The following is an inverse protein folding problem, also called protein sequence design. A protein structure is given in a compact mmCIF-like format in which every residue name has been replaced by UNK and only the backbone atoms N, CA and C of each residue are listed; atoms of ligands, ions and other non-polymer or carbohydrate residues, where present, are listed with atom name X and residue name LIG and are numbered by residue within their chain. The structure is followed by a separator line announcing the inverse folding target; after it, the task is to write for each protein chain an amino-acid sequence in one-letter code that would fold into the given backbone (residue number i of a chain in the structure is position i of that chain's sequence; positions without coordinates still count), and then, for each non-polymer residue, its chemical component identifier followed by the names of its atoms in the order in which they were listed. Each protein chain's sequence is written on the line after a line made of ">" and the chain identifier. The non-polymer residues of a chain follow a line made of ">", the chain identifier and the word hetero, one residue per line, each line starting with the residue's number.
data_IF_865299850432
#
_entry.id   IF_865299850432
#
_cell.length_a   1.000
_cell.length_b   1.000
_cell.length_c   1.000
_cell.angle_alpha   90.00
_cell.angle_beta   90.00
_cell.angle_gamma   90.00
#
_symmetry.space_group_name_H-M   'P 1'
#
loop_
_entity.id
_entity.type
_entity.pdbx_description
1 polymer ?
#
# COMPACT_ATOMS: atom_id res chain seq x y z
N UNK A 1 0.00 -26.24 5.57
CA UNK A 1 -1.60 -25.84 5.80
C UNK A 1 -1.74 -25.36 4.49
N UNK A 2 -2.93 -26.21 3.70
CA UNK A 2 -3.71 -25.86 2.66
C UNK A 2 -4.30 -24.42 2.51
N UNK A 3 -4.02 -23.44 2.11
CA UNK A 3 -4.43 -22.33 1.95
C UNK A 3 -6.04 -22.09 1.76
N UNK A 4 -7.12 -22.41 2.52
CA UNK A 4 -8.62 -21.81 2.68
C UNK A 4 -9.19 -21.36 1.72
N UNK A 5 -9.31 -21.67 0.96
CA UNK A 5 -9.95 -20.79 -0.08
C UNK A 5 -11.40 -19.78 -0.03
N UNK A 6 -11.06 -19.15 0.74
CA UNK A 6 -12.28 -18.31 1.33
C UNK A 6 -13.13 -17.34 -0.02
N UNK A 7 -13.46 -18.20 -1.00
CA UNK A 7 -14.45 -17.71 -1.81
C UNK A 7 -15.39 -16.76 -0.93
N UNK A 8 -14.84 -15.41 -0.45
CA UNK A 8 -15.94 -14.77 -0.07
C UNK A 8 -17.19 -14.11 -0.93
N UNK A 9 -18.16 -14.84 -1.00
CA UNK A 9 -19.21 -14.14 -2.23
C UNK A 9 -19.96 -13.14 -1.76
N UNK A 10 -19.07 -12.37 -2.14
CA UNK A 10 -20.07 -10.79 -2.42
C UNK A 10 -21.62 -10.05 -2.76
N UNK A 11 -21.71 -11.63 -3.94
CA UNK A 11 -23.02 -11.57 -4.84
C UNK A 11 -22.53 -10.52 -5.77
N UNK A 12 -21.86 -9.55 -5.52
CA UNK A 12 -21.04 -8.84 -6.74
C UNK A 12 -20.35 -9.46 -7.61
N UNK A 13 -20.55 -9.58 -9.09
CA UNK A 13 -19.72 -10.37 -9.52
C UNK A 13 -18.93 -9.49 -10.64
N UNK A 14 -17.64 -9.92 -11.11
CA UNK A 14 -16.99 -9.09 -12.00
C UNK A 14 -17.95 -9.85 -13.51
N UNK A 15 -17.51 -8.85 -14.27
CA UNK A 15 -18.37 -8.92 -15.39
C UNK A 15 -17.05 -9.67 -16.56
N UNK A 16 -17.49 -10.55 -17.21
CA UNK A 16 -16.69 -11.49 -17.78
C UNK A 16 -15.97 -10.85 -19.39
N UNK A 17 -15.23 -11.61 -19.26
CA UNK A 17 -14.61 -10.84 -21.05
C UNK A 17 -14.09 -9.43 -21.27
N UNK A 18 -14.09 -8.89 -20.24
CA UNK A 18 -13.35 -7.46 -19.96
C UNK A 18 -11.94 -6.83 -19.93
N UNK A 19 -11.00 -6.66 -20.59
CA UNK A 19 -9.57 -6.10 -20.72
C UNK A 19 -9.27 -5.25 -19.16
N UNK A 20 -9.90 -6.06 -18.08
CA UNK A 20 -9.65 -4.82 -16.76
C UNK A 20 -8.12 -4.50 -16.60
N UNK A 21 -7.21 -4.79 -17.17
CA UNK A 21 -5.97 -4.70 -17.16
C UNK A 21 -5.06 -3.68 -17.88
N UNK A 22 -5.91 -3.31 -19.07
CA UNK A 22 -5.73 -2.27 -20.36
C UNK A 22 -6.28 -0.73 -20.02
N UNK A 23 -5.26 0.19 -20.30
CA UNK A 23 -4.72 1.38 -20.30
C UNK A 23 -6.25 2.16 -21.64
N UNK A 24 -7.10 2.40 -21.43
CA UNK A 24 -7.81 3.33 -22.58
C UNK A 24 -7.50 5.10 -22.57
N UNK A 25 -7.64 5.79 -23.71
CA UNK A 25 -7.57 7.21 -23.64
C UNK A 25 -8.87 7.41 -23.34
N UNK A 26 -9.69 8.41 -22.94
CA UNK A 26 -10.61 9.38 -23.17
C UNK A 26 -10.24 10.78 -23.48
N UNK A 27 -11.53 11.10 -24.64
CA UNK A 27 -11.56 12.48 -24.47
C UNK A 27 -12.23 13.01 -25.16
N UNK A 28 -12.77 14.54 -25.50
CA UNK A 28 -13.54 15.33 -25.55
C UNK A 28 -13.35 15.42 -27.16
N UNK A 29 -14.43 15.41 -28.05
CA UNK A 29 -14.75 15.82 -29.58
C UNK A 29 -14.42 17.01 -29.72
N UNK A 30 -13.42 17.40 -30.15
CA UNK A 30 -12.76 19.23 -30.89
C UNK A 30 -14.61 19.57 -31.65
N UNK A 31 -15.20 18.81 -31.71
CA UNK A 31 -16.12 19.19 -33.18
C UNK A 31 -17.44 18.97 -32.25
N UNK A 32 -17.84 18.03 -31.37
CA UNK A 32 -19.16 18.22 -31.45
C UNK A 32 -18.85 17.93 -29.65
N UNK A 33 -18.04 17.84 -29.23
CA UNK A 33 -17.87 17.78 -27.56
C UNK A 33 -18.54 16.23 -27.01
N UNK A 34 -18.84 15.47 -27.62
CA UNK A 34 -18.63 14.29 -27.01
C UNK A 34 -17.29 13.84 -26.37
N UNK A 35 -17.79 12.80 -25.26
CA UNK A 35 -16.62 12.60 -24.68
C UNK A 35 -16.11 10.78 -25.24
N UNK A 36 -15.06 10.38 -25.26
CA UNK A 36 -15.38 9.36 -26.44
C UNK A 36 -13.70 8.80 -25.47
N UNK A 37 -13.92 6.91 -25.75
CA UNK A 37 -12.86 6.38 -24.97
C UNK A 37 -12.17 5.25 -26.57
N UNK A 38 -10.83 5.24 -26.48
CA UNK A 38 -9.63 4.62 -27.07
C UNK A 38 -9.35 3.40 -26.15
N UNK A 39 -9.43 1.92 -26.64
CA UNK A 39 -8.65 0.98 -25.85
C UNK A 39 -7.06 1.40 -26.59
N UNK A 40 -6.31 1.62 -25.39
CA UNK A 40 -5.09 1.07 -26.03
C UNK A 40 -3.89 0.16 -25.42
N UNK A 41 -4.72 -0.88 -24.30
CA UNK A 41 -4.14 -2.18 -24.04
C UNK A 41 -2.96 -1.95 -23.30
N UNK A 42 -1.90 -2.82 -22.81
CA UNK A 42 -1.18 -3.02 -21.93
C UNK A 42 0.20 -2.23 -22.05
N UNK A 43 0.62 -1.37 -23.33
CA UNK A 43 1.97 -0.61 -23.63
C UNK A 43 1.22 0.67 -23.96
N UNK A 44 1.72 1.43 -23.13
CA UNK A 44 1.52 2.74 -22.89
C UNK A 44 2.15 3.43 -24.10
N UNK A 45 1.44 4.73 -24.78
CA UNK A 45 1.79 5.31 -25.58
C UNK A 45 2.76 6.45 -25.24
N UNK A 46 4.26 6.24 -26.04
CA UNK A 46 4.37 8.41 -25.87
C UNK A 46 3.70 9.03 -26.63
N UNK A 47 4.21 10.54 -26.26
CA UNK A 47 3.30 11.08 -26.95
C UNK A 47 3.25 11.54 -28.49
N UNK A 48 4.93 10.98 -28.44
CA UNK A 48 5.19 11.43 -29.88
C UNK A 48 4.73 10.55 -30.54
N UNK A 49 4.86 9.09 -30.12
CA UNK A 49 4.37 7.64 -31.15
C UNK A 49 2.90 7.92 -31.21
N UNK A 50 2.48 8.34 -30.41
CA UNK A 50 0.96 8.88 -30.55
C UNK A 50 0.48 9.79 -31.09
N UNK A 51 1.13 10.97 -31.32
CA UNK A 51 0.74 11.56 -32.34
C UNK A 51 0.98 11.29 -33.89
N UNK A 52 2.23 10.35 -33.94
CA UNK A 52 2.40 10.02 -35.24
C UNK A 52 1.62 8.98 -35.76
N UNK A 53 1.02 8.08 -34.76
CA UNK A 53 0.08 6.61 -35.38
C UNK A 53 -1.16 6.79 -35.29
N UNK A 54 -1.85 7.33 -34.04
CA UNK A 54 -2.98 7.46 -33.43
C UNK A 54 -3.72 8.29 -34.78
N UNK A 55 -5.05 7.68 -34.73
CA UNK A 55 -6.24 8.42 -35.79
C UNK A 55 -7.29 7.78 -34.75
N UNK A 56 -7.99 8.79 -34.18
CA UNK A 56 -9.27 8.34 -32.91
C UNK A 56 -10.32 9.29 -33.39
N UNK A 57 -11.78 8.18 -34.02
CA UNK A 57 -12.71 8.64 -34.58
C UNK A 57 -13.40 8.96 -33.24
N UNK A 58 -14.58 10.11 -33.68
CA UNK A 58 -15.79 10.33 -32.35
C UNK A 58 -16.60 9.24 -32.97
N UNK A 59 -17.41 8.74 -32.11
CA UNK A 59 -18.34 7.86 -32.25
C UNK A 59 -19.62 8.26 -32.70
N UNK A 60 -19.67 10.11 -32.40
CA UNK A 60 -21.35 10.49 -32.80
C UNK A 60 -20.85 11.35 -34.16
N UNK A 61 -20.05 11.89 -34.27
CA UNK A 61 -19.95 12.28 -35.26
C UNK A 61 -18.98 12.33 -36.40
N UNK A 62 -18.64 10.99 -36.16
CA UNK A 62 -17.18 10.31 -37.17
C UNK A 62 -16.22 11.06 -37.19
N UNK A 63 -15.55 12.29 -36.63
CA UNK A 63 -14.59 13.31 -36.81
C UNK A 63 -13.83 12.66 -36.40
N UNK A 64 -12.51 12.37 -37.02
CA UNK A 64 -10.96 11.74 -36.62
C UNK A 64 -10.15 12.79 -36.24
N UNK A 65 -9.61 12.27 -35.44
CA UNK A 65 -8.55 13.13 -34.47
C UNK A 65 -7.52 12.60 -34.56
N UNK A 66 -6.52 13.24 -35.04
CA UNK A 66 -4.98 13.03 -35.88
C UNK A 66 -4.38 14.21 -36.04
N UNK A 67 -3.08 13.91 -36.70
CA UNK A 67 -2.01 14.98 -36.72
C UNK A 67 -2.02 15.01 -38.10
N UNK A 68 -3.06 14.73 -39.42
CA UNK A 68 -2.98 14.84 -40.44
C UNK A 68 -4.09 15.32 -41.02
N UNK A 69 -5.48 15.32 -40.09
CA UNK A 69 -7.09 16.16 -39.67
C UNK A 69 -6.74 17.75 -39.65
N UNK A 70 -7.34 18.29 -40.41
CA UNK A 70 -7.97 19.69 -40.11
C UNK A 70 -8.52 19.68 -38.72
N UNK A 71 -8.45 21.04 -38.18
CA UNK A 71 -9.12 21.69 -37.04
C UNK A 71 -10.57 21.93 -37.72
N UNK A 72 -12.07 21.73 -36.44
CA UNK A 72 -13.40 22.29 -36.77
C UNK A 72 -12.70 23.78 -37.21
N UNK A 73 -14.15 23.83 -38.02
CA UNK A 73 -13.98 25.46 -38.40
C UNK A 73 -14.92 26.63 -37.40
N UNK A 74 -13.78 26.24 -36.59
CA UNK A 74 -14.16 27.70 -35.47
C UNK A 74 -14.33 28.75 -35.81
N UNK A 75 -15.40 29.58 -35.65
CA UNK A 75 -15.64 31.11 -35.82
C UNK A 75 -14.87 32.32 -35.53
N UNK A 76 -13.81 31.58 -34.46
CA UNK A 76 -12.74 32.34 -33.73
C UNK A 76 -11.54 32.23 -34.09
N UNK A 77 -11.24 31.00 -34.97
CA UNK A 77 -9.51 30.93 -35.43
C UNK A 77 -10.04 31.12 -36.91
N UNK A 78 -8.70 31.32 -37.75
CA UNK A 78 -8.91 32.13 -39.15
C UNK A 78 -8.86 30.69 -39.66
N UNK A 79 -9.35 30.16 -40.76
CA UNK A 79 -9.20 28.60 -41.47
C UNK A 79 -7.68 28.64 -41.93
N UNK A 80 -6.75 29.25 -42.22
CA UNK A 80 -5.32 28.94 -42.59
C UNK A 80 -4.63 28.77 -41.48
N UNK A 81 -4.92 28.37 -40.51
CA UNK A 81 -4.38 27.87 -39.01
C UNK A 81 -5.01 26.77 -38.54
N UNK A 82 -6.87 26.53 -39.07
CA UNK A 82 -7.53 25.33 -38.83
C UNK A 82 -6.82 24.14 -40.14
N UNK A 83 -6.60 24.62 -40.98
CA UNK A 83 -5.74 23.78 -42.11
C UNK A 83 -4.99 22.91 -42.03
N UNK A 84 -5.41 21.32 -42.07
CA UNK A 84 -4.74 20.56 -41.96
C UNK A 84 -3.27 20.63 -42.55
N UNK A 85 -2.07 20.40 -42.23
CA UNK A 85 -0.68 20.30 -42.15
C UNK A 85 -0.53 22.01 -41.93
N UNK A 86 -0.76 23.08 -41.40
CA UNK A 86 -0.92 24.06 -41.03
C UNK A 86 -0.14 23.95 -39.49
N UNK A 87 1.09 25.10 -39.04
CA UNK A 87 1.57 25.01 -38.28
C UNK A 87 1.10 25.31 -36.96
N UNK A 88 -0.39 26.04 -36.85
CA UNK A 88 -0.99 25.52 -35.55
C UNK A 88 -1.91 24.87 -35.36
N UNK A 89 -2.56 24.08 -36.32
CA UNK A 89 -2.88 22.42 -35.96
C UNK A 89 -2.24 21.73 -35.95
N UNK A 90 -0.56 21.79 -36.63
CA UNK A 90 0.45 20.42 -36.35
C UNK A 90 0.48 20.64 -34.62
N UNK A 91 0.47 21.71 -34.04
CA UNK A 91 0.81 21.84 -32.68
C UNK A 91 -0.26 21.91 -31.84
N UNK A 92 -1.54 22.25 -32.18
CA UNK A 92 -2.31 21.90 -31.41
C UNK A 92 -3.11 20.15 -31.61
N UNK A 93 -2.31 19.48 -32.43
CA UNK A 93 -2.58 17.92 -32.46
C UNK A 93 -1.53 17.48 -31.61
N UNK A 94 -0.34 18.29 -31.64
CA UNK A 94 0.91 18.03 -30.54
C UNK A 94 0.85 17.92 -29.46
N UNK A 95 -0.48 19.34 -28.81
CA UNK A 95 -0.58 19.29 -26.95
C UNK A 95 -1.91 18.35 -26.69
N UNK A 96 -2.84 18.20 -27.65
CA UNK A 96 -4.18 16.91 -27.79
C UNK A 96 -3.82 15.61 -27.41
N UNK A 97 -2.79 15.19 -28.41
CA UNK A 97 -2.08 13.93 -27.74
C UNK A 97 -1.18 14.07 -26.50
N UNK A 98 -0.19 15.19 -26.44
CA UNK A 98 0.39 14.75 -25.14
C UNK A 98 -0.31 14.97 -23.85
N UNK A 99 -1.69 15.95 -23.91
CA UNK A 99 -2.58 15.55 -22.48
C UNK A 99 -3.20 14.44 -22.21
N UNK A 100 -3.11 13.46 -23.10
CA UNK A 100 -3.49 12.91 -23.17
C UNK A 100 -3.06 10.87 -22.78
N UNK A 101 -1.37 11.10 -22.97
CA UNK A 101 -0.99 10.10 -23.06
C UNK A 101 0.56 10.48 -22.09
N UNK A 102 1.08 11.78 -21.65
CA UNK A 102 2.24 12.20 -21.04
C UNK A 102 2.73 11.60 -20.54
N UNK A 103 2.03 10.93 -19.36
CA UNK A 103 2.09 10.39 -18.00
C UNK A 103 1.09 9.13 -17.64
N UNK A 104 0.46 8.26 -17.06
CA UNK A 104 0.09 7.06 -16.78
C UNK A 104 -1.28 7.72 -16.01
N UNK A 105 -1.35 8.92 -15.55
CA UNK A 105 -2.26 9.32 -14.77
C UNK A 105 -2.96 10.33 -15.86
N UNK A 106 -2.77 10.65 -17.07
CA UNK A 106 -3.28 10.76 -18.51
C UNK A 106 -4.53 9.83 -19.25
N UNK A 107 -4.09 8.72 -18.89
CA UNK A 107 -4.72 7.42 -19.12
C UNK A 107 -6.01 7.03 -18.01
N UNK A 108 -7.00 6.22 -19.16
CA UNK A 108 -8.51 5.73 -18.24
C UNK A 108 -8.10 4.10 -18.13
N UNK A 109 -9.28 3.64 -17.48
CA UNK A 109 -9.16 2.05 -17.41
C UNK A 109 -10.34 1.99 -17.32
N UNK A 110 -10.74 0.72 -17.73
CA UNK A 110 -12.32 0.07 -17.37
C UNK A 110 -12.16 -0.71 -16.19
N UNK A 111 -13.72 0.12 -15.63
CA UNK A 111 -14.30 -1.21 -14.23
C UNK A 111 -14.24 -2.11 -14.72
N UNK A 112 -13.90 -3.38 -14.35
CA UNK A 112 -14.83 -4.81 -14.61
C UNK A 112 -15.95 -5.46 -13.65
N UNK A 113 -16.16 -4.54 -12.70
CA UNK A 113 -17.44 -4.79 -12.47
C UNK A 113 -18.62 -4.27 -12.87
N UNK A 114 -18.62 -2.67 -13.56
CA UNK A 114 -19.78 -2.11 -14.10
C UNK A 114 -18.89 -1.62 -15.14
N UNK A 115 -18.34 -2.10 -15.72
CA UNK A 115 -17.54 -1.61 -16.95
C UNK A 115 -17.57 -0.49 -17.68
N UNK A 116 -17.98 0.64 -17.08
CA UNK A 116 -17.13 2.02 -17.63
C UNK A 116 -16.22 2.64 -17.03
N UNK A 117 -15.81 2.91 -18.15
CA UNK A 117 -14.86 3.59 -19.08
C UNK A 117 -14.21 4.82 -17.83
N UNK A 118 -12.96 4.96 -17.06
CA UNK A 118 -13.25 6.21 -15.82
C UNK A 118 -12.03 6.30 -16.14
N UNK A 119 -12.07 7.68 -15.80
CA UNK A 119 -10.30 8.54 -15.51
C UNK A 119 -9.71 7.42 -14.27
N UNK A 120 -8.06 7.90 -14.48
CA UNK A 120 -7.15 6.97 -13.85
C UNK A 120 -7.57 6.89 -12.29
N UNK A 121 -7.92 8.07 -12.04
CA UNK A 121 -7.57 8.76 -10.26
C UNK A 121 -8.99 7.92 -10.10
N UNK A 122 -10.23 7.04 -11.00
CA UNK A 122 -11.37 6.28 -9.97
C UNK A 122 -11.02 5.16 -9.53
N UNK A 123 -9.58 4.67 -9.86
CA UNK A 123 -8.92 3.77 -8.63
C UNK A 123 -8.06 3.53 -8.47
N UNK A 124 -7.96 2.58 -6.87
CA UNK A 124 -7.04 3.05 -6.67
C UNK A 124 -5.95 1.93 -6.55
N UNK A 125 -4.64 2.53 -6.03
CA UNK A 125 -3.07 2.01 -6.55
C UNK A 125 -2.71 0.32 -6.37
N UNK A 126 -2.58 -0.24 -6.85
CA UNK A 126 -1.74 -1.86 -6.96
C UNK A 126 -1.05 -1.69 -7.69
N UNK A 127 -0.14 -2.42 -7.17
CA UNK A 127 1.06 -2.36 -7.70
C UNK A 127 1.22 -4.04 -8.58
N UNK A 128 1.95 -4.00 -9.95
CA UNK A 128 1.93 -4.93 -10.77
C UNK A 128 0.51 -5.32 -11.48
N UNK A 129 -0.60 -4.23 -11.51
CA UNK A 129 -1.80 -4.86 -12.14
C UNK A 129 -1.92 -4.14 -13.14
N UNK A 130 -1.20 -4.41 -14.08
CA UNK A 130 -0.95 -3.53 -15.59
C UNK A 130 -0.43 -2.11 -15.45
N UNK A 131 0.01 -1.99 -16.76
CA UNK A 131 0.59 -0.64 -17.34
C UNK A 131 -0.01 0.52 -16.16
N UNK A 132 -1.09 0.94 -15.71
CA UNK A 132 -1.58 1.76 -14.63
C UNK A 132 -1.34 1.42 -13.05
N UNK A 133 -0.53 0.27 -12.95
CA UNK A 133 -0.56 0.04 -11.36
C UNK A 133 -1.95 0.25 -10.45
N UNK A 134 -3.06 0.21 -11.30
CA UNK A 134 -4.83 0.24 -10.63
C UNK A 134 -5.61 -1.13 -10.36
N UNK A 135 -6.34 -1.19 -9.61
CA UNK A 135 -7.27 -2.04 -9.51
C UNK A 135 -7.86 -2.57 -10.40
N UNK A 136 -8.88 -3.11 -10.70
CA UNK A 136 -10.20 -3.65 -11.85
C UNK A 136 -10.71 -3.02 -11.18
N UNK A 137 -11.47 -2.90 -10.29
CA UNK A 137 -12.83 -2.17 -9.53
C UNK A 137 -12.66 -0.98 -9.64
N UNK A 138 -13.12 -0.10 -9.69
CA UNK A 138 -13.44 1.67 -9.64
C UNK A 138 -13.36 1.66 -8.11
N UNK A 139 -13.63 2.61 -7.52
CA UNK A 139 -13.39 2.69 -6.10
C UNK A 139 -14.96 2.96 -5.56
N UNK A 140 -16.07 3.24 -6.72
CA UNK A 140 -17.36 3.10 -6.47
C UNK A 140 -17.62 1.85 -5.86
N UNK A 141 -17.33 1.50 -7.08
CA UNK A 141 -17.94 -0.63 -6.86
C UNK A 141 -16.97 -1.04 -5.63
N UNK A 142 -15.74 -1.00 -5.33
CA UNK A 142 -14.87 -1.22 -4.47
C UNK A 142 -15.57 -1.00 -2.99
N UNK A 143 -16.29 0.67 -2.81
CA UNK A 143 -17.31 1.06 -1.68
C UNK A 143 -18.49 -0.01 -1.69
N UNK A 144 -19.30 -0.52 -2.74
CA UNK A 144 -20.22 -1.42 -2.70
C UNK A 144 -19.86 -2.98 -1.95
N UNK A 145 -18.68 -3.46 -2.78
CA UNK A 145 -17.87 -4.57 -2.19
C UNK A 145 -17.90 -4.99 -0.99
N UNK A 146 -17.01 -3.50 -0.41
CA UNK A 146 -16.22 -3.10 1.03
C UNK A 146 -17.45 -2.86 2.04
N UNK A 147 -18.75 -2.88 1.53
CA UNK A 147 -19.67 -2.50 2.31
C UNK A 147 -20.59 -3.94 2.98
N UNK A 148 -20.60 -4.98 2.04
CA UNK A 148 -20.66 -6.20 2.34
C UNK A 148 -19.93 -6.82 2.71
N UNK A 149 -18.74 -7.19 2.32
CA UNK A 149 -17.00 -7.44 3.18
C UNK A 149 -16.91 -7.73 4.61
N UNK A 150 -17.17 -5.98 5.02
CA UNK A 150 -16.33 -5.25 5.61
C UNK A 150 -17.21 -5.70 7.33
N UNK A 151 -18.39 -6.04 7.23
CA UNK A 151 -18.59 -6.69 8.30
C UNK A 151 -18.98 -8.06 8.39
N UNK A 152 -18.18 -8.74 7.79
CA UNK A 152 -18.01 -10.14 7.69
C UNK A 152 -16.28 -10.66 8.39
N UNK A 153 -15.70 -9.24 8.60
CA UNK A 153 -14.43 -9.65 8.37
C UNK A 153 -14.20 -9.59 10.27
N UNK A 154 -13.69 -10.03 10.83
CA UNK A 154 -13.10 -10.19 12.03
C UNK A 154 -12.36 -9.02 12.79
N UNK A 155 -12.87 -9.17 13.79
CA UNK A 155 -12.17 -7.52 14.66
C UNK A 155 -10.72 -7.61 14.66
N UNK A 156 -9.83 -8.63 14.65
CA UNK A 156 -8.37 -8.73 14.40
C UNK A 156 -7.94 -8.01 12.96
N UNK A 157 -8.57 -8.47 11.79
CA UNK A 157 -8.91 -8.54 10.66
C UNK A 157 -8.55 -6.84 9.78
N UNK A 158 -9.51 -6.58 11.13
CA UNK A 158 -9.92 -5.25 10.55
C UNK A 158 -9.02 -4.52 11.17
N UNK A 159 -8.40 -4.59 12.53
CA UNK A 159 -7.20 -3.98 13.24
C UNK A 159 -6.04 -4.02 12.20
N UNK A 160 -5.34 -5.46 11.46
CA UNK A 160 -4.53 -6.12 10.76
C UNK A 160 -4.38 -4.59 9.60
N UNK A 161 -6.00 -4.27 9.15
CA UNK A 161 -6.07 -3.51 7.60
C UNK A 161 -5.96 -2.50 7.63
N UNK A 162 -6.15 -1.36 9.00
CA UNK A 162 -6.56 -0.58 8.93
C UNK A 162 -5.06 0.63 9.56
N UNK A 163 -4.16 0.07 10.20
CA UNK A 163 -3.01 1.22 11.01
C UNK A 163 -2.09 0.54 11.63
N UNK A 164 -1.99 -1.11 11.25
CA UNK A 164 -0.89 -1.35 11.98
C UNK A 164 0.64 -1.67 11.18
N UNK A 165 1.08 -1.32 10.15
CA UNK A 165 2.87 -1.25 9.70
C UNK A 165 3.40 0.22 9.83
N UNK A 166 2.29 1.29 9.53
CA UNK A 166 2.84 2.64 9.74
C UNK A 166 3.07 3.21 11.36
N UNK A 167 1.61 3.13 12.06
CA UNK A 167 1.70 3.34 13.48
C UNK A 167 2.82 2.67 14.75
N UNK A 168 2.38 1.25 14.45
CA UNK A 168 3.43 0.44 14.94
C UNK A 168 4.96 0.80 14.82
N UNK A 169 5.34 1.23 13.27
CA UNK A 169 6.83 1.36 13.42
C UNK A 169 7.02 3.01 13.92
N UNK A 170 5.68 3.87 13.73
CA UNK A 170 5.99 5.21 14.57
C UNK A 170 6.19 4.92 15.95
N UNK A 171 5.56 4.18 16.86
CA UNK A 171 5.56 3.96 17.89
C UNK A 171 7.11 3.42 18.30
N UNK A 172 7.56 2.56 17.55
CA UNK A 172 9.05 2.14 17.78
C UNK A 172 10.11 2.97 17.14
N UNK A 173 10.05 3.62 16.32
CA UNK A 173 10.78 5.05 15.63
C UNK A 173 11.98 5.43 17.17
N UNK A 174 12.97 4.92 16.67
CA UNK A 174 14.05 5.41 18.04
C UNK A 174 14.18 4.43 19.03
N UNK A 175 13.44 3.21 19.56
CA UNK A 175 13.44 2.32 20.00
C UNK A 175 14.52 0.89 19.84
N UNK A 176 14.52 1.08 18.61
CA UNK A 176 15.01 -0.08 17.92
C UNK A 176 17.07 0.35 18.22
N UNK A 177 17.39 -0.56 18.95
CA UNK A 177 19.27 -0.35 18.86
C UNK A 177 19.78 -0.49 17.68
N UNK A 178 21.16 0.19 17.59
CA UNK A 178 21.84 -0.60 16.22
C UNK A 178 22.41 -2.08 16.58
N UNK A 179 21.94 -3.10 16.15
CA UNK A 179 22.31 -4.69 16.39
C UNK A 179 23.84 -4.93 15.66
N UNK A 180 24.75 -5.12 16.91
CA UNK A 180 26.16 -6.03 15.96
C UNK A 180 26.02 -7.32 15.84
N UNK A 181 26.48 -7.68 14.48
CA UNK A 181 25.86 -8.99 14.05
C UNK A 181 26.96 -10.09 14.36
N UNK A 182 28.21 -9.60 14.91
CA UNK A 182 29.35 -10.64 15.14
C UNK A 182 28.94 -10.25 16.97
N UNK A 183 28.62 -9.81 17.55
CA UNK A 183 27.78 -9.93 18.98
C UNK A 183 27.01 -11.06 19.30
N UNK A 184 26.07 -10.53 18.44
CA UNK A 184 24.74 -11.68 18.06
C UNK A 184 24.88 -13.14 17.41
N UNK A 185 26.18 -13.15 17.03
CA UNK A 185 26.61 -14.60 16.66
C UNK A 185 27.51 -14.87 17.73
N UNK A 186 28.40 -14.27 18.35
CA UNK A 186 29.17 -14.87 19.63
C UNK A 186 28.20 -15.41 20.62
N UNK A 187 27.13 -14.73 20.69
CA UNK A 187 25.75 -14.77 22.03
C UNK A 187 25.32 -16.17 22.01
N UNK A 188 24.94 -16.66 20.88
CA UNK A 188 24.18 -17.36 20.33
C UNK A 188 25.44 -18.43 19.42
N UNK A 189 26.57 -18.59 20.09
CA UNK A 189 27.56 -19.45 19.69
C UNK A 189 27.65 -19.63 18.21
N UNK A 190 27.25 -18.99 17.47
CA UNK A 190 27.08 -19.24 16.08
C UNK A 190 26.02 -20.26 14.90
N UNK A 191 24.99 -20.16 16.00
CA UNK A 191 24.21 -21.34 15.62
C UNK A 191 22.48 -20.82 15.95
N UNK A 192 21.37 -21.16 15.19
CA UNK A 192 20.17 -20.93 15.39
C UNK A 192 19.73 -21.25 16.90
N UNK A 193 19.44 -20.57 17.58
CA UNK A 193 19.03 -20.76 18.78
C UNK A 193 17.64 -21.82 18.75
N UNK A 194 17.03 -22.05 17.78
CA UNK A 194 15.58 -23.23 17.98
C UNK A 194 16.07 -24.46 17.35
N UNK A 195 17.06 -24.37 16.01
CA UNK A 195 17.18 -25.81 15.82
C UNK A 195 19.01 -26.25 15.89
N UNK A 196 19.46 -25.32 16.26
CA UNK A 196 21.12 -25.49 17.14
C UNK A 196 22.03 -25.53 15.77
N UNK A 197 21.45 -25.40 14.29
CA UNK A 197 21.78 -25.51 12.94
C UNK A 197 23.41 -23.99 13.33
N UNK A 198 23.98 -24.47 13.03
CA UNK A 198 25.50 -23.93 12.35
C UNK A 198 25.51 -22.66 11.79
N UNK A 199 25.32 -21.67 11.79
CA UNK A 199 24.95 -20.69 10.74
C UNK A 199 26.44 -19.71 10.49
N UNK A 200 26.16 -19.78 9.41
CA UNK A 200 27.90 -18.45 9.27
C UNK A 200 27.61 -16.83 8.65
N UNK A 201 27.83 -16.25 9.57
CA UNK A 201 27.97 -15.03 9.67
C UNK A 201 27.55 -14.06 8.14
N UNK A 202 28.94 -14.23 7.39
CA UNK A 202 28.56 -14.11 6.01
C UNK A 202 27.92 -14.46 5.01
N UNK A 203 27.49 -15.67 5.49
CA UNK A 203 26.24 -16.24 4.85
C UNK A 203 24.48 -15.58 4.95
N UNK A 204 24.48 -14.26 4.40
CA UNK A 204 23.57 -13.57 5.05
C UNK A 204 22.29 -14.07 4.86
N UNK A 205 22.07 -14.93 3.83
CA UNK A 205 20.65 -15.28 3.22
C UNK A 205 20.05 -16.75 4.28
N UNK A 206 21.12 -17.20 4.93
CA UNK A 206 21.06 -18.38 5.50
C UNK A 206 19.99 -17.88 6.77
N UNK A 207 20.34 -16.84 7.52
CA UNK A 207 20.15 -16.43 8.66
C UNK A 207 19.22 -15.16 8.93
N UNK A 208 18.35 -15.24 10.44
CA UNK A 208 17.49 -13.47 10.24
C UNK A 208 18.18 -13.60 12.07
N UNK A 209 17.91 -12.22 11.65
CA UNK A 209 18.02 -11.18 13.24
C UNK A 209 16.24 -11.41 13.34
N UNK A 210 16.36 -12.03 14.72
CA UNK A 210 14.44 -12.08 15.07
C UNK A 210 14.26 -10.98 16.36
N UNK A 211 12.71 -11.04 16.58
CA UNK A 211 12.24 -10.46 17.73
C UNK A 211 12.24 -11.61 18.25
N UNK A 212 12.47 -11.58 19.57
CA UNK A 212 12.24 -12.50 20.78
C UNK A 212 10.28 -12.43 21.10
N UNK A 213 10.54 -11.11 21.70
CA UNK A 213 9.03 -10.51 21.29
C UNK A 213 8.32 -10.23 20.81
N UNK A 214 7.48 -10.15 19.23
CA UNK A 214 7.14 -9.79 18.71
C UNK A 214 7.07 -7.71 18.68
N UNK A 215 7.50 -7.39 17.39
CA UNK A 215 7.46 -5.64 17.21
C UNK A 215 5.89 -5.21 16.93
N UNK A 216 4.77 -6.33 16.76
CA UNK A 216 3.62 -6.56 16.56
C UNK A 216 2.60 -6.24 18.11
N UNK A 217 3.34 -6.51 19.05
CA UNK A 217 3.67 -6.07 20.43
C UNK A 217 4.08 -4.66 21.05
N UNK A 218 4.50 -4.43 20.32
CA UNK A 218 5.67 -2.87 20.90
C UNK A 218 7.00 -3.34 21.06
N UNK A 219 7.53 -4.33 21.18
CA UNK A 219 9.36 -4.50 21.42
C UNK A 219 9.60 -4.01 20.60
N UNK A 220 10.52 -3.25 21.00
CA UNK A 220 11.82 -3.02 20.09
C UNK A 220 13.26 -4.21 20.08
N UNK A 221 13.67 -3.98 19.32
CA UNK A 221 14.61 -4.90 18.45
C UNK A 221 15.99 -4.19 19.59
N UNK A 222 16.44 -4.85 20.73
CA UNK A 222 17.24 -4.54 21.65
C UNK A 222 18.04 -5.67 21.86
N UNK A 223 19.44 -5.46 22.26
CA UNK A 223 20.00 -6.77 22.70
C UNK A 223 19.27 -7.70 23.34
N UNK A 224 18.39 -7.55 24.60
CA UNK A 224 17.54 -8.00 25.08
C UNK A 224 16.28 -8.93 24.64
N UNK A 225 15.77 -8.21 23.57
CA UNK A 225 15.03 -8.82 22.67
C UNK A 225 15.20 -9.49 21.13
N UNK A 226 16.65 -9.42 20.83
CA UNK A 226 17.38 -10.22 19.96
C UNK A 226 17.34 -11.23 19.57
N UNK A 227 17.39 -12.19 18.93
CA UNK A 227 17.50 -13.78 18.87
C UNK A 227 18.28 -13.65 17.49
N UNK A 228 19.06 -15.21 17.26
CA UNK A 228 19.87 -15.20 15.78
C UNK A 228 18.95 -16.85 15.65
N UNK A 229 18.16 -16.98 14.49
CA UNK A 229 17.24 -17.82 14.00
C UNK A 229 18.00 -18.11 12.28
N UNK A 230 17.75 -19.32 12.11
CA UNK A 230 17.84 -19.91 10.81
C UNK A 230 16.69 -19.30 9.93
N UNK A 231 16.76 -19.12 8.49
CA UNK A 231 15.68 -18.24 8.28
C UNK A 231 14.24 -19.09 7.56
N UNK A 232 14.48 -20.61 8.05
CA UNK A 232 13.38 -21.68 7.85
C UNK A 232 12.77 -21.26 9.28
N UNK A 233 13.75 -21.15 10.87
CA UNK A 233 13.10 -21.21 12.03
C UNK A 233 12.32 -19.62 12.09
N UNK A 234 12.65 -18.83 11.47
CA UNK A 234 12.39 -17.57 11.93
C UNK A 234 11.23 -17.29 11.48
N UNK A 235 11.07 -18.07 9.76
CA UNK A 235 9.58 -17.97 9.28
C UNK A 235 8.92 -18.64 9.43
N UNK A 236 9.14 -19.89 10.21
CA UNK A 236 8.05 -20.50 11.25
C UNK A 236 7.70 -19.69 12.51
N UNK A 237 8.32 -19.30 13.37
CA UNK A 237 7.99 -18.56 14.29
C UNK A 237 6.73 -16.92 14.10
N UNK A 238 7.36 -16.36 12.71
CA UNK A 238 6.46 -15.11 12.27
C UNK A 238 6.09 -14.43 13.42
N UNK A 239 5.11 -13.51 13.47
CA UNK A 239 4.57 -13.28 14.75
C UNK A 239 4.01 -13.91 16.31
N UNK A 240 4.03 -15.15 16.19
CA UNK A 240 3.90 -16.08 17.23
C UNK A 240 4.80 -15.27 18.48
N UNK A 241 4.32 -15.45 19.82
CA UNK A 241 4.56 -14.84 21.45
C UNK A 241 5.87 -16.04 21.35
N UNK A 242 6.63 -15.87 22.55
CA UNK A 242 7.89 -16.67 22.46
C UNK A 242 7.19 -18.06 23.02
N UNK A 243 6.20 -18.26 24.28
CA UNK A 243 5.69 -19.48 24.52
C UNK A 243 5.06 -20.02 23.82
N UNK A 244 4.89 -19.91 22.37
CA UNK A 244 4.03 -20.73 21.44
C UNK A 244 4.71 -21.13 20.64
N UNK A 245 6.18 -20.89 20.91
CA UNK A 245 7.12 -21.18 19.30
C UNK A 245 8.39 -22.37 20.16
N UNK A 246 8.77 -21.37 21.45
CA UNK A 246 10.14 -22.38 22.55
C UNK A 246 9.16 -22.86 23.10
N UNK A 247 9.80 -24.46 23.55
CA UNK A 247 9.67 -24.75 24.99
C UNK A 247 10.35 -24.28 26.11
N UNK A 248 9.61 -24.64 27.35
CA UNK A 248 10.29 -23.72 28.87
C UNK A 248 11.38 -24.05 28.71
N UNK A 249 12.37 -25.06 28.91
CA UNK A 249 13.90 -24.99 28.84
C UNK A 249 14.65 -23.96 27.66
N UNK A 250 14.05 -23.70 26.67
CA UNK A 250 14.10 -22.85 25.43
C UNK A 250 14.06 -21.56 25.61
N UNK A 251 13.21 -21.17 26.65
CA UNK A 251 12.93 -19.86 27.07
C UNK A 251 13.45 -19.79 28.44
N UNK A 252 14.07 -20.67 29.09
CA UNK A 252 15.06 -20.24 30.38
C UNK A 252 15.99 -19.89 29.93
N UNK A 253 16.39 -20.29 28.80
CA UNK A 253 17.89 -20.51 27.58
C UNK A 253 17.73 -18.93 27.33
N UNK A 254 16.76 -18.97 26.58
CA UNK A 254 16.78 -17.45 26.27
C UNK A 254 16.82 -16.31 27.19
N UNK A 255 16.62 -16.44 28.46
CA UNK A 255 16.23 -15.37 29.34
C UNK A 255 18.03 -15.41 30.12
N UNK A 256 18.60 -16.61 30.06
CA UNK A 256 19.88 -16.55 30.50
C UNK A 256 20.66 -16.18 29.74
N UNK A 257 20.49 -16.07 28.11
CA UNK A 257 21.43 -16.00 27.30
C UNK A 257 21.46 -14.43 26.65
N UNK A 258 20.16 -13.45 27.11
CA UNK A 258 19.48 -12.00 26.54
C UNK A 258 19.30 -11.60 27.97
N UNK A 259 19.17 -11.95 28.90
CA UNK A 259 18.51 -11.00 30.30
C UNK A 259 17.14 -10.65 30.03
N UNK A 260 16.90 -11.16 29.26
CA UNK A 260 15.06 -10.62 29.30
C UNK A 260 14.09 -11.72 29.93
N UNK A 261 13.30 -10.91 30.34
CA UNK A 261 12.21 -11.29 31.69
C UNK A 261 11.62 -12.66 31.41
N UNK A 262 11.97 -13.98 32.09
CA UNK A 262 11.72 -15.22 31.78
C UNK A 262 9.89 -15.13 32.05
N UNK A 263 9.21 -14.23 32.85
CA UNK A 263 7.91 -14.80 33.16
C UNK A 263 7.36 -13.73 32.55
N UNK A 264 7.93 -12.97 31.36
CA UNK A 264 7.15 -12.46 30.60
C UNK A 264 6.92 -13.21 28.91
N UNK A 265 8.13 -13.51 28.71
CA UNK A 265 8.81 -14.63 28.10
C UNK A 265 7.62 -15.76 28.12
N UNK A 266 7.15 -16.15 29.09
CA UNK A 266 6.33 -17.65 29.50
C UNK A 266 4.95 -17.24 28.96
N UNK A 267 4.65 -16.29 29.36
CA UNK A 267 2.99 -15.53 29.60
C UNK A 267 2.43 -16.10 28.07
N UNK A 268 1.20 -17.19 28.48
CA UNK A 268 0.75 -17.34 27.78
C UNK A 268 -0.13 -16.32 26.81
N UNK A 269 -0.52 -15.22 27.15
CA UNK A 269 -1.15 -14.47 26.39
C UNK A 269 -0.36 -13.49 26.28
N UNK A 270 -0.18 -12.81 24.74
CA UNK A 270 0.42 -11.22 24.33
C UNK A 270 0.36 -10.53 25.39
N UNK A 271 1.60 -9.89 25.75
CA UNK A 271 1.25 -8.54 26.55
C UNK A 271 1.28 -7.55 25.71
N UNK A 272 0.97 -6.34 25.49
CA UNK A 272 1.38 -5.14 24.39
C UNK A 272 2.85 -4.71 25.79
N UNK A 273 3.70 -4.03 25.29
CA UNK A 273 4.72 -3.72 25.86
C UNK A 273 4.33 -2.01 26.35
N UNK A 274 4.34 -2.04 27.75
CA UNK A 274 3.89 0.01 28.16
C UNK A 274 4.51 0.73 28.06
N UNK A 275 5.86 0.36 27.83
CA UNK A 275 7.29 1.52 27.73
C UNK A 275 7.51 1.60 26.67
N UNK A 276 6.64 2.45 25.80
CA UNK A 276 6.72 3.12 24.56
C UNK A 276 6.14 4.67 24.52
N UNK A 277 7.21 5.15 24.38
CA UNK A 277 6.95 6.57 24.05
C UNK A 277 5.92 6.98 22.80
N UNK A 278 4.90 6.84 23.51
CA UNK A 278 3.55 7.50 23.03
C UNK A 278 3.62 9.21 22.64
N UNK A 279 4.22 9.89 22.96
CA UNK A 279 4.13 11.20 23.22
C UNK A 279 4.93 11.50 21.84
N UNK A 280 6.06 10.86 21.55
CA UNK A 280 6.89 11.12 20.57
C UNK A 280 6.38 10.54 19.38
N UNK A 281 5.28 9.33 19.59
CA UNK A 281 4.15 9.06 18.41
C UNK A 281 3.77 9.65 18.14
N UNK A 282 3.03 10.42 19.00
CA UNK A 282 1.79 11.39 18.36
C UNK A 282 2.69 12.52 17.49
N UNK A 283 3.25 13.07 18.05
CA UNK A 283 4.39 14.41 17.37
C UNK A 283 4.38 13.64 15.76
N UNK A 284 5.12 12.56 15.73
CA UNK A 284 5.32 12.14 14.59
C UNK A 284 4.50 11.58 13.44
N UNK A 285 3.56 11.39 14.24
CA UNK A 285 2.05 10.42 13.52
C UNK A 285 1.37 11.94 12.60
N UNK A 286 1.27 13.57 13.57
CA UNK A 286 0.63 14.53 13.43
C UNK A 286 1.01 15.51 12.33
N UNK A 287 2.80 15.30 12.37
CA UNK A 287 3.68 16.36 11.23
C UNK A 287 3.30 15.55 10.01
N UNK A 288 2.38 16.52 9.51
CA UNK A 288 2.55 16.19 8.27
C UNK A 288 2.23 18.00 7.21
N UNK A 289 2.73 17.80 6.53
CA UNK A 289 2.80 18.93 5.55
C UNK A 289 1.55 19.82 4.93
N UNK A 290 0.52 18.91 4.51
CA UNK A 290 -0.53 18.70 3.76
C UNK A 290 -1.60 18.86 4.65
N UNK A 291 -2.86 19.87 4.70
CA UNK A 291 -3.53 19.57 5.79
C UNK A 291 -5.03 18.67 5.52
N UNK A 292 -4.93 17.81 4.81
CA UNK A 292 -5.64 16.94 4.24
C UNK A 292 -6.03 15.94 4.88
N UNK A 293 -7.13 16.05 6.02
CA UNK A 293 -7.64 15.26 7.06
C UNK A 293 -7.02 15.21 8.59
N UNK A 294 -6.59 16.17 8.92
CA UNK A 294 -6.53 15.46 10.68
C UNK A 294 -7.02 15.60 11.17
N UNK A 295 -8.60 15.54 11.54
CA UNK A 295 -9.32 14.79 12.41
C UNK A 295 -9.66 13.27 12.15
N UNK A 296 -9.62 13.34 10.99
CA UNK A 296 -9.41 11.44 10.54
C UNK A 296 -8.06 10.57 11.23
N UNK A 297 -6.98 11.45 11.40
CA UNK A 297 -5.71 10.98 11.73
C UNK A 297 -5.87 11.18 13.55
N UNK A 298 -6.54 12.31 13.93
CA UNK A 298 -6.46 12.26 15.38
C UNK A 298 -7.27 11.08 15.75
N UNK A 299 -8.87 11.05 14.82
CA UNK A 299 -9.44 9.73 15.44
C UNK A 299 -8.74 8.35 15.47
N UNK A 300 -8.19 7.78 13.81
CA UNK A 300 -7.26 7.17 14.09
C UNK A 300 -5.90 6.35 14.87
N UNK A 301 -5.37 7.28 15.78
CA UNK A 301 -4.30 7.88 16.28
C UNK A 301 -4.91 7.42 17.55
N UNK A 302 -5.74 8.03 18.11
CA UNK A 302 -6.96 7.62 19.58
C UNK A 302 -7.13 6.17 19.86
N UNK A 303 -7.91 5.35 18.59
CA UNK A 303 -8.58 4.50 18.15
C UNK A 303 -7.67 3.78 18.89
N UNK A 304 -6.33 3.55 17.72
CA UNK A 304 -5.52 3.14 17.92
C UNK A 304 -4.37 2.62 19.48
N UNK A 305 -4.61 3.63 19.99
CA UNK A 305 -3.77 3.92 21.59
C UNK A 305 -4.55 3.31 22.42
N UNK A 306 -6.53 3.88 21.88
CA UNK A 306 -6.75 2.79 23.28
C UNK A 306 -7.25 1.56 22.73
N UNK A 307 -7.20 1.27 21.64
CA UNK A 307 -7.10 -0.36 21.60
C UNK A 307 -6.29 -1.48 22.15
N UNK A 308 -5.33 -0.84 22.42
CA UNK A 308 -3.69 -1.33 23.27
C UNK A 308 -3.57 -1.23 24.18
N UNK A 309 -4.23 -0.01 24.95
CA UNK A 309 -3.77 0.10 26.11
C UNK A 309 -3.00 0.95 27.16
N UNK A 310 -2.82 2.01 25.73
CA UNK A 310 -1.73 2.96 25.69
C UNK A 310 -1.93 4.23 25.83
N UNK A 311 -3.07 4.88 26.37
CA UNK A 311 -3.48 5.96 26.29
C UNK A 311 -3.36 6.67 27.56
N UNK A 312 -3.04 6.03 28.76
CA UNK A 312 -2.57 5.72 29.83
C UNK A 312 -0.73 7.09 29.99
N UNK A 313 -0.37 6.60 28.88
CA UNK A 313 1.07 6.64 28.64
C UNK A 313 1.30 8.19 28.18
N UNK A 314 0.04 8.91 27.93
CA UNK A 314 0.11 10.00 26.97
C UNK A 314 0.17 11.32 28.31
N UNK A 315 0.92 12.62 27.62
CA UNK A 315 1.24 13.82 28.16
C UNK A 315 -0.19 13.95 28.21
N UNK A 316 -0.55 14.63 29.57
CA UNK A 316 -1.75 15.89 29.39
C UNK A 316 -2.36 16.72 28.26
N UNK A 317 -1.37 17.66 27.76
CA UNK A 317 -1.08 18.10 26.35
C UNK A 317 -1.85 17.24 24.81
N UNK A 318 -1.25 15.56 24.63
CA UNK A 318 -1.85 15.24 23.81
C UNK A 318 -3.24 13.92 24.05
N UNK A 319 -3.20 13.81 25.37
CA UNK A 319 -4.70 13.38 25.75
C UNK A 319 -6.01 14.42 25.39
N UNK A 320 -5.62 15.73 26.00
CA UNK A 320 -6.46 16.64 25.46
C UNK A 320 -6.46 16.82 23.78
N UNK A 321 -5.60 16.73 23.07
CA UNK A 321 -5.16 16.82 21.55
C UNK A 321 -5.88 15.59 20.82
N UNK A 322 -5.75 14.64 21.44
CA UNK A 322 -6.63 13.29 20.97
C UNK A 322 -8.10 13.18 21.32
N UNK A 323 -8.70 13.97 22.53
CA UNK A 323 -10.00 14.05 23.18
C UNK A 323 -10.16 12.91 24.41
N UNK A 324 -8.98 12.75 24.50
CA UNK A 324 -8.55 12.35 26.13
C UNK A 324 -9.20 13.54 27.00
N UNK A 325 -9.82 13.06 27.67
CA UNK A 325 -10.40 14.07 28.78
C UNK A 325 -9.48 14.34 30.17
#
# INVERSE_FOLDING_TARGET
>A
MARRGAKNSTGIARLENLQAHDAWAGFVCVRCGLLNTVRIGQKLLAPDDALESCRWSCGKCGFEHGKDSALPDWDNWPGEATAAGSAPAMRFWQGFFRIHTENPSSYWKQCNTCGRVLPFQAFSRHAGWGPLERQMECRSCKGAINAVLNPLRTKEQMQESASRRRVSELLLKGENERMDFADLFKRFGGKCFKTGQKLDIHARETWELDHILPSTWLYPMTKANACLLSKEANQNKKAAWPSHFYTNNELIELARITGADLSLLASREPVVNPEIDVDACVTRYLKVREGGNLQKRVKELRDLLDSRGLSAGLSAANKRLLGHA
#
